data_IF_460872911065
#
_entry.id   IF_460872911065
#
_cell.length_a   1.000
_cell.length_b   1.000
_cell.length_c   1.000
_cell.angle_alpha   90.00
_cell.angle_beta   90.00
_cell.angle_gamma   90.00
#
_symmetry.space_group_name_H-M   'P 1'
#
loop_
_entity.id
_entity.type
_entity.pdbx_description
1 polymer ?
#
# COMPACT_ATOMS: atom_id res chain seq x y z
N UNK A 1 -14.79 -5.18 7.44
CA UNK A 1 -15.33 -5.37 6.05
C UNK A 1 -13.61 -4.49 5.64
N UNK A 2 -13.17 -5.13 4.56
CA UNK A 2 -11.40 -4.59 4.14
C UNK A 2 -11.79 -2.69 3.37
N UNK A 3 -12.82 -2.78 2.40
CA UNK A 3 -12.66 -1.17 2.37
C UNK A 3 -13.27 -0.07 3.21
N UNK A 4 -13.75 -0.29 3.63
CA UNK A 4 -13.86 0.94 5.02
C UNK A 4 -13.19 1.03 5.97
N UNK A 5 -12.10 -0.33 6.33
CA UNK A 5 -11.06 0.05 7.33
C UNK A 5 -9.92 0.77 6.85
N UNK A 6 -9.79 1.79 8.08
CA UNK A 6 -8.52 1.99 7.99
C UNK A 6 -7.17 1.66 7.79
N UNK A 7 -6.39 1.81 7.01
CA UNK A 7 -5.46 1.12 6.83
C UNK A 7 -4.07 1.61 7.88
N UNK A 8 -3.46 0.80 8.43
CA UNK A 8 -2.64 0.74 9.68
C UNK A 8 -1.62 1.79 9.61
N UNK A 9 -1.03 1.75 7.82
CA UNK A 9 0.19 2.43 7.05
C UNK A 9 -0.29 3.99 6.69
N UNK A 10 -1.57 4.47 6.24
CA UNK A 10 -1.80 5.23 5.79
C UNK A 10 -2.95 5.93 6.63
N UNK A 11 -3.86 5.93 7.55
CA UNK A 11 -4.55 6.10 7.97
C UNK A 11 -6.03 6.21 7.36
N UNK A 12 -6.12 5.91 6.37
CA UNK A 12 -6.96 5.81 5.03
C UNK A 12 -7.57 4.89 4.63
N UNK A 13 -9.16 4.57 4.50
CA UNK A 13 -9.37 3.45 3.81
C UNK A 13 -9.58 3.26 2.51
N UNK A 14 -9.42 2.23 2.04
CA UNK A 14 -9.34 2.10 0.52
C UNK A 14 -10.68 2.84 -0.36
N UNK A 15 -11.82 3.08 0.47
CA UNK A 15 -12.97 3.23 -0.49
C UNK A 15 -12.73 5.16 -0.39
N UNK A 16 -12.62 5.73 0.76
CA UNK A 16 -11.99 7.25 0.97
C UNK A 16 -10.99 7.30 -0.10
N UNK A 17 -10.14 6.85 -0.28
CA UNK A 17 -8.90 7.08 -1.14
C UNK A 17 -9.55 7.29 -2.18
N UNK A 18 -10.47 6.17 -3.07
CA UNK A 18 -10.80 6.21 -4.40
C UNK A 18 -12.35 7.03 -4.05
N UNK A 19 -13.29 7.49 -3.41
CA UNK A 19 -14.30 8.28 -3.63
C UNK A 19 -14.24 9.77 -2.66
N UNK A 20 -13.15 10.12 -1.65
CA UNK A 20 -12.97 11.50 -1.09
C UNK A 20 -14.19 11.42 0.38
N UNK A 21 -15.13 9.92 0.36
CA UNK A 21 -15.99 9.99 1.63
C UNK A 21 -15.98 8.52 1.87
N UNK A 22 -16.34 8.53 3.51
CA UNK A 22 -16.63 7.54 4.20
C UNK A 22 -18.38 7.01 3.66
N UNK A 23 -18.81 6.03 3.34
CA UNK A 23 -20.14 5.74 3.36
C UNK A 23 -21.11 5.62 4.83
N UNK A 24 -22.01 6.71 5.16
CA UNK A 24 -22.64 6.00 6.09
C UNK A 24 -23.98 5.87 5.97
N UNK A 25 -24.69 4.87 7.06
CA UNK A 25 -25.67 4.40 6.98
C UNK A 25 -26.79 5.41 6.46
N UNK A 26 -27.39 6.64 6.34
CA UNK A 26 -28.28 7.39 6.02
C UNK A 26 -27.34 8.32 5.16
N UNK A 27 -27.59 8.67 3.87
CA UNK A 27 -27.37 9.94 3.16
C UNK A 27 -28.36 10.93 2.87
N UNK A 28 -28.66 12.14 2.61
CA UNK A 28 -29.23 13.11 1.95
C UNK A 28 -29.47 12.75 0.55
N UNK A 29 -30.36 12.39 -0.16
CA UNK A 29 -30.17 12.40 -1.22
C UNK A 29 -29.02 13.63 -2.29
N UNK A 30 -28.58 13.25 -3.43
CA UNK A 30 -27.60 14.17 -3.79
C UNK A 30 -28.91 15.23 -4.91
N UNK A 31 -28.58 16.60 -4.77
CA UNK A 31 -29.12 17.36 -5.15
C UNK A 31 -28.63 17.42 -6.68
N UNK A 32 -29.06 18.32 -7.54
CA UNK A 32 -29.06 17.97 -9.10
C UNK A 32 -27.55 18.66 -9.28
N UNK A 33 -27.04 17.11 -10.62
CA UNK A 33 -25.93 17.60 -10.63
C UNK A 33 -25.29 18.59 -10.91
N UNK A 34 -24.38 19.04 -10.28
CA UNK A 34 -23.26 20.25 -10.27
C UNK A 34 -21.97 19.72 -10.75
N UNK A 35 -21.78 20.10 -12.29
CA UNK A 35 -20.42 20.08 -12.59
C UNK A 35 -19.18 20.92 -12.44
N UNK A 36 -19.47 22.17 -11.49
CA UNK A 36 -18.31 22.73 -11.23
C UNK A 36 -17.58 21.95 -9.38
N UNK A 37 -18.79 21.32 -8.70
CA UNK A 37 -18.44 20.71 -7.62
C UNK A 37 -17.61 19.18 -7.93
N UNK A 38 -18.08 18.44 -9.11
CA UNK A 38 -17.49 17.84 -9.81
C UNK A 38 -16.22 17.70 -9.96
N UNK A 39 -15.87 18.70 -10.78
CA UNK A 39 -14.61 19.10 -10.94
C UNK A 39 -13.70 19.22 -9.79
N UNK A 40 -14.09 19.91 -9.14
CA UNK A 40 -13.02 19.79 -7.72
C UNK A 40 -13.51 18.97 -7.46
N UNK A 41 -14.36 18.45 -7.25
CA UNK A 41 -14.19 16.43 -6.39
C UNK A 41 -12.93 15.92 -6.66
N UNK A 42 -12.92 16.03 -8.25
CA UNK A 42 -11.83 15.18 -8.84
C UNK A 42 -10.50 15.65 -8.75
N UNK A 43 -10.26 16.94 -8.47
CA UNK A 43 -9.05 17.43 -8.25
C UNK A 43 -8.61 17.23 -7.30
N UNK A 44 -9.45 16.92 -5.88
CA UNK A 44 -9.04 16.82 -4.74
C UNK A 44 -9.12 14.98 -4.07
N UNK A 45 -9.72 14.86 -5.26
CA UNK A 45 -9.46 12.88 -5.15
C UNK A 45 -7.95 12.74 -5.97
N UNK A 46 -7.84 13.16 -6.86
CA UNK A 46 -6.26 13.55 -7.66
C UNK A 46 -5.19 13.92 -6.45
N UNK A 47 -5.29 14.77 -5.86
CA UNK A 47 -4.27 15.23 -4.96
C UNK A 47 -4.09 14.18 -3.65
N UNK A 48 -5.43 13.49 -3.19
CA UNK A 48 -5.07 13.14 -2.84
C UNK A 48 -4.28 11.32 -2.68
N UNK A 49 -4.56 10.89 -3.65
CA UNK A 49 -4.04 9.95 -4.28
C UNK A 49 -2.79 9.94 -4.73
N UNK A 50 -2.28 11.54 -5.48
CA UNK A 50 -0.56 11.94 -5.13
C UNK A 50 0.00 11.51 -3.89
N UNK A 51 -0.51 12.52 -2.83
CA UNK A 51 0.06 12.33 -1.73
C UNK A 51 -0.02 10.75 -1.12
N UNK A 52 -1.02 10.21 -1.48
CA UNK A 52 -0.81 8.37 -1.03
C UNK A 52 0.41 8.09 -1.27
N UNK A 53 0.38 8.21 -2.75
CA UNK A 53 1.27 7.82 -3.56
C UNK A 53 2.93 7.38 -2.61
N UNK A 54 3.56 8.83 -2.49
CA UNK A 54 4.48 9.44 -2.17
C UNK A 54 4.41 8.99 -1.06
N UNK A 55 3.45 9.25 -0.20
CA UNK A 55 3.62 8.56 1.82
C UNK A 55 4.00 6.23 1.69
N UNK A 56 3.43 6.35 0.46
CA UNK A 56 3.41 4.82 0.61
C UNK A 56 4.85 4.45 -0.30
N UNK A 57 5.67 5.29 -0.90
CA UNK A 57 6.72 4.83 -1.85
C UNK A 57 8.02 5.06 -0.22
N UNK A 58 7.81 6.54 0.42
CA UNK A 58 8.29 6.63 1.82
C UNK A 58 8.65 5.12 2.58
N UNK A 59 7.58 5.12 3.01
CA UNK A 59 7.15 3.82 3.92
C UNK A 59 7.87 2.60 3.15
N UNK A 60 7.77 2.31 2.06
CA UNK A 60 8.51 1.14 1.26
C UNK A 60 9.90 1.12 1.28
N UNK A 61 10.70 2.63 1.02
CA UNK A 61 12.06 3.02 1.17
C UNK A 61 12.00 2.64 2.65
N UNK A 62 11.60 3.15 3.48
CA UNK A 62 12.27 2.47 5.08
C UNK A 62 11.93 0.85 5.08
N UNK A 63 10.92 0.79 4.97
CA UNK A 63 10.88 -0.96 4.97
C UNK A 63 12.22 -1.89 4.13
N UNK A 64 12.50 -1.49 2.88
CA UNK A 64 13.61 -1.86 2.29
C UNK A 64 14.90 -1.45 2.92
N UNK A 65 15.05 -0.21 3.64
CA UNK A 65 15.86 -0.25 4.47
C UNK A 65 16.50 -1.14 5.69
N UNK A 66 15.46 -0.88 6.14
CA UNK A 66 15.34 -2.02 7.82
C UNK A 66 15.42 -3.65 7.05
N UNK A 67 14.89 -4.11 6.17
CA UNK A 67 14.61 -5.31 5.88
C UNK A 67 15.94 -6.09 4.94
N UNK A 68 16.70 -4.75 4.50
CA UNK A 68 18.09 -5.21 3.73
C UNK A 68 19.67 -5.05 4.85
N UNK A 69 19.23 -4.17 5.89
CA UNK A 69 20.25 -4.25 7.09
C UNK A 69 20.75 -5.56 7.30
N UNK A 70 19.94 -6.47 7.61
CA UNK A 70 20.12 -7.64 7.90
C UNK A 70 20.35 -8.86 6.85
N UNK A 71 20.32 -8.30 5.57
CA UNK A 71 20.40 -8.95 4.35
C UNK A 71 21.92 -9.79 3.99
N UNK A 72 22.40 -10.88 4.05
CA UNK A 72 23.76 -10.76 3.15
C UNK A 72 23.56 -10.74 1.36
N UNK A 73 24.47 -10.02 1.25
CA UNK A 73 24.03 -9.37 -0.03
C UNK A 73 23.77 -10.26 -1.40
N UNK A 74 24.91 -11.30 -0.82
CA UNK A 74 24.55 -12.85 -1.41
C UNK A 74 25.61 -13.89 -1.36
N UNK A 75 25.33 -14.88 -0.98
CA UNK A 75 26.63 -16.05 -0.68
C UNK A 75 26.44 -16.59 -1.93
N UNK A 76 28.20 -15.89 -2.42
CA UNK A 76 28.84 -16.84 -3.97
C UNK A 76 29.35 -17.87 -3.48
N UNK A 77 28.37 -18.84 -3.67
CA UNK A 77 29.09 -20.71 -3.93
C UNK A 77 29.54 -20.57 -4.79
N UNK A 78 31.21 -21.41 -4.08
CA UNK A 78 31.68 -21.81 -5.67
C UNK A 78 31.74 -23.21 -5.73
N UNK A 79 32.50 -23.97 -6.95
CA UNK A 79 32.64 -25.20 -7.01
C UNK A 79 33.89 -25.55 -5.55
N UNK A 80 33.05 -26.93 -4.81
CA UNK A 80 34.55 -27.01 -3.81
C UNK A 80 34.49 -26.82 -2.17
N UNK A 81 33.25 -25.31 -2.19
CA UNK A 81 32.63 -25.51 -1.32
C UNK A 81 31.76 -26.43 0.02
N UNK A 82 31.99 -26.25 1.27
CA UNK A 82 30.91 -27.07 2.05
C UNK A 82 29.83 -26.62 2.61
N UNK A 83 28.74 -26.98 2.19
CA UNK A 83 27.24 -26.22 2.91
C UNK A 83 26.36 -27.39 3.71
N UNK A 84 25.93 -26.68 4.65
CA UNK A 84 25.06 -26.97 5.13
C UNK A 84 23.73 -27.05 4.41
N UNK A 85 22.94 -28.71 4.22
CA UNK A 85 21.63 -29.00 3.35
C UNK A 85 20.38 -29.12 4.61
N UNK A 86 18.97 -28.53 4.30
CA UNK A 86 18.38 -28.77 4.92
C UNK A 86 17.83 -29.76 4.54
N UNK A 87 17.55 -31.05 5.66
CA UNK A 87 16.83 -32.38 5.19
C UNK A 87 15.40 -32.45 4.43
N UNK A 88 14.62 -31.03 4.92
CA UNK A 88 13.37 -31.39 4.14
C UNK A 88 13.07 -30.79 2.89
N UNK A 89 14.27 -30.05 2.19
CA UNK A 89 14.21 -29.77 0.84
C UNK A 89 14.73 -31.05 0.03
N UNK A 90 14.79 -32.10 0.54
CA UNK A 90 15.67 -33.44 -0.22
C UNK A 90 15.55 -34.42 -0.25
N UNK A 91 14.30 -34.82 -1.45
CA UNK A 91 13.25 -35.57 -1.58
C UNK A 91 14.50 -37.14 -1.39
N UNK A 92 14.03 -37.80 -0.47
CA UNK A 92 14.57 -38.95 -0.20
C UNK A 92 13.92 -40.06 -1.30
#
# INVERSE_FOLDING_TARGET
AYNSADTSTTKKSPFFVLYEYNPTAYYKALLEADAEAADKRIKKIKKVQEELRSELRFVQEQMIQYANSKRIERLILQKGDKVYLLRKNIKT
#
